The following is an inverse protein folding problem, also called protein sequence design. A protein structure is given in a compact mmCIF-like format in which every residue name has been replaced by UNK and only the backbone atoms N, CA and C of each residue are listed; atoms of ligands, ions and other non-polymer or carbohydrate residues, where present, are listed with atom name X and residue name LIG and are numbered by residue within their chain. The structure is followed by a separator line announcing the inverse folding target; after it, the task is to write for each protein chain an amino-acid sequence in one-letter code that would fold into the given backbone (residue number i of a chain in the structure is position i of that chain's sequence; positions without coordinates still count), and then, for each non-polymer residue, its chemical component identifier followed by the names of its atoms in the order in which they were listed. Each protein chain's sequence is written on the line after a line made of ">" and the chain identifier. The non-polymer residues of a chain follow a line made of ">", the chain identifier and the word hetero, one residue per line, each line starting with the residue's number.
data_IF_838246044473
#
_entry.id   IF_838246044473
#
_cell.length_a   1.000
_cell.length_b   1.000
_cell.length_c   1.000
_cell.angle_alpha   90.00
_cell.angle_beta   90.00
_cell.angle_gamma   90.00
#
_symmetry.space_group_name_H-M   'P 1'
#
loop_
_entity.id
_entity.type
_entity.pdbx_description
1 polymer ?
#
# COMPACT_ATOMS: atom_id res chain seq x y z
N UNK A 1 54.26 -5.29 12.27
CA UNK A 1 53.16 -6.21 13.06
C UNK A 1 51.86 -4.95 13.48
N UNK A 2 50.59 -4.59 12.82
CA UNK A 2 49.77 -5.65 12.20
C UNK A 2 49.08 -4.76 11.41
N UNK A 3 48.62 -4.74 9.72
CA UNK A 3 47.92 -5.76 9.36
C UNK A 3 46.62 -5.86 10.16
N UNK A 4 45.45 -5.41 9.19
CA UNK A 4 44.51 -5.54 8.21
C UNK A 4 43.12 -5.04 9.36
N UNK A 5 42.12 -4.47 8.64
CA UNK A 5 40.82 -5.02 8.63
C UNK A 5 39.65 -3.73 7.54
N UNK A 6 39.74 -4.56 6.51
CA UNK A 6 38.62 -3.81 5.18
C UNK A 6 37.26 -4.07 5.87
N UNK A 7 36.39 -2.81 5.16
CA UNK A 7 35.36 -3.06 4.41
C UNK A 7 35.03 -1.98 4.16
N UNK A 8 35.06 -1.65 2.81
CA UNK A 8 34.08 -1.77 1.40
C UNK A 8 33.66 0.01 1.12
N UNK A 9 34.42 0.20 -0.03
CA UNK A 9 33.77 1.07 -1.39
C UNK A 9 32.53 1.53 -0.77
N UNK A 10 32.84 2.88 -0.54
CA UNK A 10 31.97 4.22 -0.88
C UNK A 10 31.92 4.52 -2.76
N UNK A 11 30.95 3.65 -3.03
CA UNK A 11 30.97 4.26 -4.63
C UNK A 11 31.29 5.83 -4.74
N UNK A 12 32.25 6.16 -5.59
CA UNK A 12 32.01 7.69 -5.98
C UNK A 12 31.41 7.76 -7.52
N UNK A 13 30.72 8.33 -7.66
CA UNK A 13 30.22 9.13 -9.01
C UNK A 13 30.90 10.71 -9.05
N UNK A 14 31.69 10.81 -10.08
CA UNK A 14 31.86 12.24 -9.89
C UNK A 14 31.55 12.51 -11.60
N UNK A 15 30.60 13.63 -11.46
CA UNK A 15 30.65 14.61 -12.26
C UNK A 15 30.07 15.93 -12.10
N UNK A 16 31.07 16.49 -12.06
CA UNK A 16 30.99 18.30 -11.97
C UNK A 16 30.26 18.69 -12.86
N UNK A 17 29.09 19.27 -12.71
CA UNK A 17 28.51 20.82 -13.21
C UNK A 17 27.96 21.42 -11.85
N UNK A 18 28.25 22.47 -11.26
CA UNK A 18 28.04 23.09 -9.95
C UNK A 18 26.41 23.34 -10.03
N UNK A 19 25.40 22.66 -8.61
CA UNK A 19 24.46 23.51 -8.05
C UNK A 19 24.45 21.80 -6.52
N UNK A 20 24.73 22.35 -5.49
CA UNK A 20 25.03 21.16 -4.23
C UNK A 20 24.08 20.13 -4.45
N UNK A 21 24.77 18.50 -4.90
CA UNK A 21 24.16 17.33 -4.40
C UNK A 21 23.16 17.18 -3.02
N UNK A 22 23.93 18.05 -2.26
CA UNK A 22 22.78 18.02 -1.19
C UNK A 22 21.43 18.99 -1.21
N UNK A 23 21.13 19.70 -1.86
CA UNK A 23 20.35 20.30 -2.15
C UNK A 23 19.06 19.52 -2.81
N UNK A 24 19.61 18.86 -3.78
CA UNK A 24 19.00 18.07 -4.40
C UNK A 24 18.23 16.85 -4.03
N UNK A 25 19.31 16.13 -3.27
CA UNK A 25 19.04 14.82 -2.04
C UNK A 25 18.02 15.35 -1.21
N UNK A 26 18.34 16.69 -0.43
CA UNK A 26 17.37 17.06 0.49
C UNK A 26 16.27 17.27 0.19
N UNK A 27 16.21 17.69 -1.54
CA UNK A 27 14.46 18.13 -2.11
C UNK A 27 14.16 16.86 -2.04
N UNK A 28 15.06 16.11 -2.35
CA UNK A 28 14.37 14.47 -3.19
C UNK A 28 13.69 13.86 -1.74
N UNK A 29 14.30 13.55 -0.74
CA UNK A 29 13.74 13.68 0.47
C UNK A 29 12.50 13.86 1.26
N UNK A 30 12.65 15.54 0.98
CA UNK A 30 11.84 16.26 1.57
C UNK A 30 10.68 15.96 0.84
N UNK A 31 10.75 15.73 -0.66
CA UNK A 31 9.62 15.92 -1.17
C UNK A 31 8.47 14.77 -1.12
N UNK A 32 9.38 13.26 -1.13
CA UNK A 32 8.71 12.17 -1.49
C UNK A 32 8.00 11.95 0.49
N UNK A 33 8.16 12.30 1.32
CA UNK A 33 7.71 12.17 2.59
C UNK A 33 6.44 13.47 2.52
N UNK A 34 6.62 14.68 1.85
CA UNK A 34 5.65 15.51 1.51
C UNK A 34 4.12 14.87 1.01
N UNK A 35 4.65 14.35 0.11
CA UNK A 35 2.86 14.08 -0.69
C UNK A 35 2.40 13.31 0.52
N UNK A 36 3.10 11.85 0.79
CA UNK A 36 2.61 10.73 1.63
C UNK A 36 1.74 11.78 2.70
N UNK A 37 2.61 12.67 3.38
CA UNK A 37 1.92 13.48 4.52
C UNK A 37 0.92 14.22 4.49
N UNK A 38 0.42 14.66 2.89
CA UNK A 38 -0.09 15.86 2.41
C UNK A 38 -1.37 14.66 2.05
N UNK A 39 -1.18 13.33 1.52
CA UNK A 39 -2.06 12.73 1.25
C UNK A 39 -2.83 11.84 2.42
N UNK A 40 -2.04 11.98 3.42
CA UNK A 40 -3.07 11.88 5.37
C UNK A 40 -3.31 12.57 5.32
N UNK A 41 -3.05 13.67 5.52
CA UNK A 41 -4.19 15.04 5.94
C UNK A 41 -4.89 15.45 5.24
N UNK A 42 -4.90 15.10 3.85
CA UNK A 42 -6.29 15.29 3.29
C UNK A 42 -7.04 14.27 3.24
N UNK A 43 -6.69 13.03 3.72
CA UNK A 43 -7.13 12.08 3.87
C UNK A 43 -8.13 12.14 5.20
N UNK A 44 -7.82 12.62 6.37
CA UNK A 44 -8.46 12.78 7.17
C UNK A 44 -9.14 14.15 7.09
N UNK A 45 -9.09 15.22 6.62
CA UNK A 45 -10.08 15.93 5.86
C UNK A 45 -11.28 15.76 5.65
N UNK A 46 -11.29 14.33 4.58
CA UNK A 46 -12.24 14.27 3.72
C UNK A 46 -12.14 14.34 2.32
N UNK A 47 -10.92 15.33 1.78
CA UNK A 47 -10.57 15.38 0.74
C UNK A 47 -9.75 14.34 0.05
N UNK A 48 -10.48 13.31 -0.40
CA UNK A 48 -10.50 12.03 -0.95
C UNK A 48 -9.68 12.66 -2.47
N UNK A 49 -9.77 13.64 -3.03
CA UNK A 49 -9.37 13.73 -4.44
C UNK A 49 -8.14 14.29 -4.42
N UNK A 50 -7.75 14.88 -3.41
CA UNK A 50 -6.62 15.42 -3.10
C UNK A 50 -5.66 14.40 -2.46
N UNK A 51 -6.52 13.59 -1.57
CA UNK A 51 -5.39 12.28 -1.00
C UNK A 51 -4.83 11.36 -2.13
N UNK A 52 -5.67 11.13 -2.70
CA UNK A 52 -5.43 10.04 -3.82
C UNK A 52 -4.35 10.88 -4.93
N UNK A 53 -4.35 12.19 -5.37
CA UNK A 53 -3.47 12.90 -6.04
C UNK A 53 -2.16 12.91 -5.81
N UNK A 54 -2.24 13.26 -3.91
CA UNK A 54 -0.72 12.51 -3.53
C UNK A 54 -0.44 11.71 -3.27
N UNK A 55 -0.88 10.67 -2.66
CA UNK A 55 -0.30 9.00 -3.07
C UNK A 55 0.10 8.39 -4.44
N UNK A 56 -0.95 9.08 -5.31
CA UNK A 56 -0.35 8.58 -6.60
C UNK A 56 0.62 8.85 -7.38
N UNK A 57 1.26 10.45 -6.48
CA UNK A 57 2.36 11.40 -6.93
C UNK A 57 3.58 10.39 -5.44
N UNK A 58 3.37 9.88 -4.59
CA UNK A 58 4.44 9.48 -3.45
C UNK A 58 4.56 7.91 -4.36
N UNK A 59 3.91 7.23 -5.00
CA UNK A 59 3.68 6.05 -5.61
C UNK A 59 4.79 5.85 -6.96
N UNK A 60 4.87 7.23 -7.19
CA UNK A 60 5.20 7.38 -8.72
C UNK A 60 6.94 7.67 -8.34
N UNK A 61 7.62 7.68 -7.42
CA UNK A 61 8.66 7.64 -6.98
C UNK A 61 9.21 6.61 -6.03
N UNK A 62 10.41 6.58 -6.43
CA UNK A 62 11.49 5.80 -5.78
C UNK A 62 11.48 5.96 -4.01
N UNK A 63 10.32 5.45 -3.08
CA UNK A 63 10.12 5.64 -1.95
C UNK A 63 10.72 4.16 -1.00
N UNK A 64 11.13 3.52 -1.42
CA UNK A 64 11.22 2.12 -1.04
C UNK A 64 9.86 1.47 -0.86
N UNK A 65 10.40 0.02 -0.45
CA UNK A 65 8.99 -0.50 -0.09
C UNK A 65 8.60 -0.40 1.03
N UNK A 66 8.84 -0.63 2.38
CA UNK A 66 8.76 -0.20 3.10
C UNK A 66 7.31 1.30 3.34
N UNK A 67 7.48 2.60 2.61
CA UNK A 67 6.61 3.20 2.19
C UNK A 67 5.71 2.85 1.61
N UNK A 68 6.19 2.55 0.26
CA UNK A 68 5.56 1.97 -0.97
C UNK A 68 4.18 1.52 -0.42
N UNK A 69 4.61 0.64 0.29
CA UNK A 69 3.55 -1.00 0.46
C UNK A 69 1.95 0.14 1.14
N UNK A 70 2.15 0.65 2.61
CA UNK A 70 1.62 1.55 2.61
C UNK A 70 0.67 2.58 2.17
N UNK A 71 1.31 3.16 1.19
CA UNK A 71 1.03 4.66 0.42
C UNK A 71 0.14 3.72 -1.10
N UNK A 72 0.42 2.73 -1.03
CA UNK A 72 -0.85 1.65 -2.23
C UNK A 72 -1.48 1.47 -1.46
N UNK A 73 -1.45 0.97 -0.63
CA UNK A 73 -2.57 0.33 0.75
C UNK A 73 -3.83 1.80 1.04
N UNK A 74 -3.17 2.62 0.86
CA UNK A 74 -4.18 4.24 1.36
C UNK A 74 -4.81 4.35 -0.17
N UNK A 75 -3.80 4.45 -0.97
CA UNK A 75 -4.26 4.79 -2.32
C UNK A 75 -5.71 3.60 -3.00
N UNK A 76 -5.76 2.67 -2.25
CA UNK A 76 -6.70 1.69 -2.67
C UNK A 76 -8.02 2.07 -1.71
N UNK A 77 -7.41 2.14 -0.85
CA UNK A 77 -8.73 2.72 0.37
C UNK A 77 -9.75 3.75 -0.43
N UNK A 78 -8.52 5.06 -0.68
CA UNK A 78 -9.06 6.35 -0.89
C UNK A 78 -9.89 6.11 -2.06
N UNK A 79 -9.62 5.60 -3.01
CA UNK A 79 -10.04 5.09 -4.46
C UNK A 79 -11.31 4.74 -4.45
N UNK A 80 -11.54 3.51 -3.25
CA UNK A 80 -12.29 2.85 -3.21
C UNK A 80 -13.73 3.89 -2.60
N UNK A 81 -12.97 4.48 -1.62
CA UNK A 81 -14.19 5.31 -1.51
C UNK A 81 -14.45 6.64 -2.42
N UNK A 82 -14.15 6.65 -3.21
CA UNK A 82 -14.29 7.43 -4.23
C UNK A 82 -15.54 6.38 -5.25
N UNK A 83 -15.24 5.45 -5.16
CA UNK A 83 -16.09 4.33 -5.94
C UNK A 83 -15.05 3.98 -7.81
N UNK A 84 -13.92 4.38 -7.84
CA UNK A 84 -12.90 4.27 -8.52
C UNK A 84 -12.21 2.90 -8.03
N UNK A 85 -13.47 1.63 -8.53
CA UNK A 85 -12.85 0.25 -7.78
C UNK A 85 -11.53 -0.10 -8.55
N UNK A 86 -11.45 0.05 -10.14
CA UNK A 86 -10.43 -0.43 -10.70
C UNK A 86 -9.48 0.17 -10.31
N UNK A 87 -9.01 1.17 -10.18
CA UNK A 87 -7.69 2.04 -9.70
C UNK A 87 -7.42 1.48 -8.30
N UNK A 88 -8.65 1.40 -7.33
CA UNK A 88 -8.36 1.00 -6.52
C UNK A 88 -7.69 -0.26 -6.46
N UNK A 89 -8.43 -1.64 -6.93
CA UNK A 89 -8.20 -3.07 -7.37
C UNK A 89 -6.56 -2.92 -7.57
N UNK A 90 -6.06 -2.13 -8.23
CA UNK A 90 -4.61 -2.11 -8.70
C UNK A 90 -3.65 -1.60 -8.09
N UNK A 91 -4.19 -0.57 -7.09
CA UNK A 91 -3.25 -0.38 -5.93
C UNK A 91 -2.95 -1.25 -5.00
N UNK A 92 -4.12 -2.03 -4.53
CA UNK A 92 -4.25 -3.14 -3.64
C UNK A 92 -3.12 -4.13 -4.13
N UNK A 93 -3.47 -4.61 -5.31
CA UNK A 93 -2.28 -5.49 -6.24
C UNK A 93 -0.97 -5.19 -6.16
N UNK A 94 -0.67 -4.33 -6.68
CA UNK A 94 0.46 -3.56 -5.74
C UNK A 94 1.18 -3.77 -4.83
N UNK A 95 0.54 -3.61 -3.93
CA UNK A 95 0.54 -3.34 -2.49
C UNK A 95 0.93 -4.97 -1.81
N UNK A 96 0.38 -5.68 -2.83
CA UNK A 96 0.40 -7.13 -2.53
C UNK A 96 1.49 -7.51 -3.35
N UNK A 97 1.93 -7.17 -4.37
CA UNK A 97 3.69 -7.44 -5.17
C UNK A 97 4.65 -7.23 -4.16
N UNK A 98 4.50 -6.33 -3.95
CA UNK A 98 5.55 -5.34 -3.14
C UNK A 98 5.68 -6.30 -1.73
N UNK A 99 4.99 -6.44 -1.00
CA UNK A 99 4.51 -7.38 0.16
C UNK A 99 3.48 -8.42 0.31
N UNK A 100 3.57 -9.52 0.29
CA UNK A 100 2.52 -10.85 0.26
C UNK A 100 2.47 -11.04 1.66
N UNK A 101 2.66 -10.33 2.47
CA UNK A 101 2.58 -10.38 4.17
C UNK A 101 1.92 -9.23 4.61
N UNK A 102 1.78 -8.44 4.37
CA UNK A 102 0.63 -6.81 4.04
C UNK A 102 -1.13 -7.57 4.30
N UNK A 103 -1.39 -8.06 5.52
CA UNK A 103 -2.72 -8.17 5.48
C UNK A 103 -3.49 -7.54 5.31
N UNK A 104 -3.58 -5.86 5.14
CA UNK A 104 -4.49 -4.73 5.08
C UNK A 104 -4.53 -4.54 3.44
N UNK A 105 -3.56 -4.96 2.84
CA UNK A 105 -3.86 -4.91 1.07
C UNK A 105 -4.44 -5.91 0.64
N UNK A 106 -5.11 -7.25 0.96
CA UNK A 106 -5.72 -8.20 0.90
C UNK A 106 -7.20 -7.59 1.40
N UNK A 107 -7.43 -7.04 2.87
CA UNK A 107 -8.51 -6.71 3.21
C UNK A 107 -9.06 -5.57 2.67
N UNK A 108 -8.43 -4.59 1.72
CA UNK A 108 -8.91 -3.76 1.02
C UNK A 108 -9.27 -4.50 -0.18
N UNK A 109 -8.39 -4.81 -0.80
CA UNK A 109 -8.91 -5.59 -2.08
C UNK A 109 -10.34 -6.77 -2.20
N UNK A 110 -10.18 -7.22 -1.06
CA UNK A 110 -11.33 -8.01 -0.68
C UNK A 110 -12.53 -6.97 -0.79
N UNK A 111 -12.53 -6.03 0.17
CA UNK A 111 -13.67 -4.86 0.09
C UNK A 111 -13.57 -4.54 -1.58
N UNK A 112 -12.79 -3.77 -2.28
CA UNK A 112 -13.12 -3.72 -3.81
C UNK A 112 -13.48 -4.62 -4.60
N UNK A 113 -13.34 -5.97 -4.61
CA UNK A 113 -13.74 -7.06 -5.28
C UNK A 113 -15.09 -7.53 -4.52
N UNK A 114 -15.30 -6.90 -3.62
CA UNK A 114 -16.96 -7.34 -2.94
C UNK A 114 -17.88 -6.50 -3.81
N UNK A 115 -17.29 -5.01 -3.95
CA UNK A 115 -18.19 -4.09 -4.33
C UNK A 115 -18.13 -4.13 -5.76
N UNK A 116 -17.48 -5.06 -6.76
CA UNK A 116 -17.48 -5.33 -8.34
C UNK A 116 -18.38 -6.57 -8.35
N UNK A 117 -18.83 -7.18 -7.31
CA UNK A 117 -19.67 -8.37 -7.07
C UNK A 117 -18.53 -9.83 -7.29
N UNK A 118 -17.42 -9.74 -7.22
CA UNK A 118 -16.50 -10.71 -7.36
C UNK A 118 -16.39 -11.11 -6.21
N UNK A 119 -17.79 -11.75 -5.43
CA UNK A 119 -17.29 -12.67 -3.81
C UNK A 119 -16.31 -13.83 -3.51
N UNK A 120 -16.28 -14.81 -4.46
CA UNK A 120 -15.40 -15.48 -4.41
C UNK A 120 -13.66 -14.82 -4.31
N UNK A 121 -13.46 -13.96 -4.85
CA UNK A 121 -12.15 -13.72 -5.02
C UNK A 121 -11.81 -12.81 -3.57
N UNK A 122 -13.03 -12.06 -3.59
CA UNK A 122 -13.17 -11.25 -2.10
C UNK A 122 -12.76 -12.27 -0.66
N UNK A 123 -13.83 -13.33 -1.26
CA UNK A 123 -13.38 -14.26 0.62
C UNK A 123 -12.01 -15.17 0.43
N UNK A 124 -11.07 -15.24 -1.10
CA UNK A 124 -10.17 -15.60 -0.96
C UNK A 124 -8.92 -14.50 -0.07
N UNK A 125 -9.18 -13.01 -0.50
CA UNK A 125 -8.39 -11.99 0.10
C UNK A 125 -8.61 -11.92 1.91
N UNK A 126 -9.81 -12.35 1.84
CA UNK A 126 -10.20 -12.14 3.07
C UNK A 126 -9.61 -13.45 4.29
N UNK A 127 -9.43 -14.50 3.45
CA UNK A 127 -9.18 -15.98 4.32
C UNK A 127 -7.78 -15.85 4.12
N UNK A 128 -7.19 -15.51 3.34
CA UNK A 128 -5.38 -14.77 3.21
C UNK A 128 -5.01 -14.09 4.39
N UNK A 129 -6.12 -12.85 4.77
CA UNK A 129 -5.67 -11.91 5.49
C UNK A 129 -5.67 -12.30 7.21
N UNK A 130 -7.17 -12.81 7.26
CA UNK A 130 -7.00 -13.68 8.28
C UNK A 130 -5.87 -14.77 8.83
N UNK A 131 -5.23 -15.68 7.77
CA UNK A 131 -4.28 -16.38 8.02
C UNK A 131 -2.63 -15.59 8.26
N UNK A 132 -2.84 -14.58 7.77
CA UNK A 132 -1.52 -13.78 8.14
C UNK A 132 -1.91 -13.21 9.15
N UNK A 133 -2.97 -12.24 9.57
CA UNK A 133 -2.79 -11.55 11.18
C UNK A 133 -4.20 -12.38 11.89
N UNK A 134 -3.88 -13.65 12.56
CA UNK A 134 -4.54 -13.99 13.09
C UNK A 134 -5.10 -13.24 14.28
N UNK A 135 -6.37 -13.77 14.72
CA UNK A 135 -6.80 -12.42 15.78
C UNK A 135 -7.26 -10.74 15.78
N UNK A 136 -7.19 -10.52 14.85
CA UNK A 136 -7.30 -9.50 14.01
C UNK A 136 -8.58 -8.77 13.68
N UNK A 137 -9.64 -8.25 14.64
CA UNK A 137 -11.31 -7.98 14.36
C UNK A 137 -11.49 -7.48 13.19
N UNK A 138 -10.67 -6.95 12.25
CA UNK A 138 -11.17 -6.26 11.30
C UNK A 138 -10.86 -7.59 9.85
N UNK A 139 -10.04 -8.49 10.05
CA UNK A 139 -9.75 -9.63 9.23
C UNK A 139 -10.83 -10.33 9.30
N UNK A 140 -11.32 -10.88 10.92
CA UNK A 140 -12.38 -11.32 11.48
C UNK A 140 -13.78 -11.06 10.73
N UNK A 141 -14.12 -10.17 11.08
CA UNK A 141 -15.56 -8.97 10.20
C UNK A 141 -15.19 -8.90 9.06
N UNK A 142 -14.20 -8.50 8.37
CA UNK A 142 -14.45 -8.77 6.86
C UNK A 142 -14.75 -9.67 6.11
N UNK A 143 -14.02 -10.96 6.81
CA UNK A 143 -14.67 -12.43 5.91
C UNK A 143 -16.13 -12.63 6.67
N UNK A 144 -16.78 -12.81 7.74
CA UNK A 144 -17.41 -12.92 8.82
C UNK A 144 -18.88 -12.15 7.74
N UNK A 145 -18.86 -10.25 7.60
CA UNK A 145 -19.87 -9.76 6.69
C UNK A 145 -19.82 -10.46 5.84
N UNK A 146 -18.66 -10.84 4.56
CA UNK A 146 -19.04 -11.27 2.93
C UNK A 146 -19.74 -12.72 3.70
N UNK A 147 -19.62 -13.38 4.56
CA UNK A 147 -20.37 -14.74 4.63
C UNK A 147 -21.91 -14.37 5.11
N UNK A 148 -22.26 -13.76 5.40
CA UNK A 148 -23.48 -13.30 6.21
C UNK A 148 -24.06 -12.43 4.62
N UNK A 149 -23.33 -12.14 3.87
CA UNK A 149 -23.99 -11.40 3.05
C UNK A 149 -24.47 -12.13 1.94
N UNK A 150 -23.75 -13.20 1.63
CA UNK A 150 -23.35 -14.34 0.47
C UNK A 150 -23.80 -15.75 1.28
N UNK A 151 -24.63 -15.85 2.09
CA UNK A 151 -24.79 -17.17 2.95
C UNK A 151 -25.09 -18.39 1.60
N UNK A 152 -25.38 -17.93 0.65
CA UNK A 152 -25.73 -19.32 -0.33
C UNK A 152 -24.32 -19.56 -1.26
N UNK A 153 -23.68 -18.25 -1.42
CA UNK A 153 -22.30 -18.97 -1.79
C UNK A 153 -21.19 -19.46 -1.35
N UNK A 154 -21.25 -19.21 0.00
CA UNK A 154 -20.46 -19.69 1.27
C UNK A 154 -20.85 -21.19 1.91
N UNK A 155 -22.48 -21.55 1.87
CA UNK A 155 -23.18 -22.60 2.42
C UNK A 155 -22.43 -24.25 2.63
N UNK A 156 -21.26 -24.25 1.78
CA UNK A 156 -20.65 -25.72 1.46
C UNK A 156 -19.27 -25.89 1.82
N UNK A 157 -18.63 -26.14 2.96
CA UNK A 157 -18.04 -27.51 3.29
C UNK A 157 -18.16 -27.75 5.12
N UNK A 158 -19.33 -28.11 5.55
CA UNK A 158 -19.35 -28.67 6.39
C UNK A 158 -18.64 -30.51 6.26
#
# INVERSE_FOLDING_TARGET
>A
MKTTGKQLIAATALALIGFSTAANAQTFYMNENRDIKRGTEAMKQGDLEGASRYFRRAASRDIGAERLVPVLNNLCAVDYAQGKLDSAEEACTRAIAEDRHFWRAYVNRGNVLKAKGHFAQAHQDYAKAVKLKPGSDMTQRALAKLLEEQPKLFAVAR
#
